data_IF_823365875637
#
_entry.id   IF_823365875637
#
_cell.length_a   1.000
_cell.length_b   1.000
_cell.length_c   1.000
_cell.angle_alpha   90.00
_cell.angle_beta   90.00
_cell.angle_gamma   90.00
#
_symmetry.space_group_name_H-M   'P 1'
#
loop_
_entity.id
_entity.type
_entity.pdbx_description
1 polymer ?
#
# COMPACT_ATOMS: atom_id res chain seq x y z
N UNK A 1 -6.88 4.81 32.14
CA UNK A 1 -8.25 4.44 32.05
C UNK A 1 -8.11 3.91 30.55
N UNK A 2 -7.41 2.57 30.09
CA UNK A 2 -7.37 2.13 28.77
C UNK A 2 -8.57 1.04 28.60
N UNK A 3 -9.65 1.56 27.29
CA UNK A 3 -10.35 0.95 26.93
C UNK A 3 -9.86 0.43 25.48
N UNK A 4 -10.10 -1.11 25.62
CA UNK A 4 -9.76 -2.45 24.38
C UNK A 4 -11.00 -2.12 24.07
N UNK A 5 -10.95 -1.68 22.65
CA UNK A 5 -11.65 -2.28 21.42
C UNK A 5 -11.48 -3.88 20.96
N UNK A 6 -12.72 -4.61 21.35
CA UNK A 6 -12.27 -5.42 20.43
C UNK A 6 -13.03 -5.41 19.42
N UNK A 7 -12.34 -5.69 18.21
CA UNK A 7 -13.41 -5.91 17.09
C UNK A 7 -13.43 -7.27 17.10
N UNK A 8 -14.92 -7.76 16.49
CA UNK A 8 -15.39 -8.74 15.96
C UNK A 8 -15.25 -8.98 15.29
N UNK A 9 -14.46 -9.89 14.45
CA UNK A 9 -14.87 -10.66 13.17
C UNK A 9 -15.36 -11.30 12.67
N UNK A 10 -16.26 -11.38 12.14
CA UNK A 10 -17.55 -12.21 11.92
C UNK A 10 -16.80 -13.09 10.49
N UNK A 11 -15.71 -13.92 10.52
CA UNK A 11 -15.61 -15.13 9.30
C UNK A 11 -17.13 -15.85 8.45
N UNK A 12 -17.47 -15.78 8.05
CA UNK A 12 -18.48 -16.31 7.14
C UNK A 12 -17.49 -16.86 6.13
N UNK A 13 -17.44 -18.39 6.51
CA UNK A 13 -17.02 -19.45 5.95
C UNK A 13 -18.27 -20.19 4.92
N UNK A 14 -18.07 -19.83 3.36
CA UNK A 14 -18.89 -20.73 2.62
C UNK A 14 -17.31 -21.82 2.28
N UNK A 15 -18.07 -23.23 2.38
CA UNK A 15 -17.25 -24.73 2.07
C UNK A 15 -17.89 -24.55 0.43
N UNK A 16 -16.57 -25.17 -0.06
CA UNK A 16 -16.93 -26.42 -1.25
C UNK A 16 -15.70 -26.98 -1.34
N UNK A 17 -16.18 -28.37 -1.09
CA UNK A 17 -15.77 -29.25 -1.19
C UNK A 17 -15.27 -29.78 -2.68
N UNK A 18 -13.56 -30.13 -3.00
CA UNK A 18 -13.45 -30.91 -4.64
C UNK A 18 -12.56 -31.98 -4.23
N UNK A 19 -12.86 -33.21 -4.14
CA UNK A 19 -12.41 -34.08 -4.36
C UNK A 19 -11.07 -34.59 -5.12
N UNK A 20 -10.16 -34.77 -5.23
CA UNK A 20 -9.34 -35.10 -6.31
C UNK A 20 -7.90 -35.83 -5.56
N UNK A 21 -8.62 -37.26 -6.05
CA UNK A 21 -7.28 -38.39 -5.65
C UNK A 21 -6.30 -38.41 -6.94
N UNK A 22 -5.22 -38.39 -6.31
CA UNK A 22 -3.70 -38.68 -7.13
C UNK A 22 -2.34 -38.93 -6.42
N UNK A 23 -2.72 -40.52 -7.07
CA UNK A 23 -1.42 -41.73 -7.06
C UNK A 23 -0.05 -40.98 -6.24
N UNK A 24 0.20 -41.79 -5.62
CA UNK A 24 1.65 -41.70 -4.63
C UNK A 24 2.41 -42.85 -5.36
N UNK A 25 3.74 -42.34 -6.00
CA UNK A 25 4.61 -43.30 -6.88
C UNK A 25 5.70 -43.18 -6.12
N UNK A 26 6.46 -44.38 -5.21
CA UNK A 26 7.45 -44.39 -4.42
C UNK A 26 8.74 -44.67 -5.05
N UNK A 27 9.57 -43.84 -4.98
CA UNK A 27 10.99 -44.16 -5.67
C UNK A 27 12.01 -44.03 -4.35
N UNK A 28 11.87 -45.12 -3.77
CA UNK A 28 13.18 -45.36 -2.93
C UNK A 28 14.70 -45.15 -3.31
N UNK A 29 15.24 -44.45 -3.83
CA UNK A 29 16.64 -44.21 -3.60
C UNK A 29 17.48 -44.10 -2.21
N UNK A 30 18.11 -45.46 -1.90
CA UNK A 30 19.09 -45.06 -0.68
C UNK A 30 20.55 -44.28 -0.91
N UNK A 31 20.29 -43.05 -0.49
CA UNK A 31 21.75 -42.30 -0.31
C UNK A 31 22.54 -42.73 0.63
N UNK A 32 23.43 -43.61 1.04
CA UNK A 32 24.40 -43.35 1.81
C UNK A 32 24.59 -42.52 2.88
N UNK A 33 24.08 -42.57 3.90
CA UNK A 33 24.19 -41.17 5.01
C UNK A 33 25.81 -40.37 4.97
N UNK A 34 26.23 -39.33 5.02
CA UNK A 34 27.27 -38.77 5.29
C UNK A 34 27.37 -38.37 6.85
N UNK A 35 28.03 -38.17 7.71
CA UNK A 35 27.94 -37.84 9.28
C UNK A 35 27.66 -36.55 9.34
N UNK A 36 26.54 -36.08 10.59
CA UNK A 36 26.15 -34.75 10.40
C UNK A 36 27.81 -34.11 10.99
N UNK A 37 28.28 -33.12 9.98
CA UNK A 37 29.44 -32.18 10.70
C UNK A 37 28.74 -31.64 11.71
N UNK A 38 29.52 -31.58 12.33
CA UNK A 38 29.47 -30.57 14.07
C UNK A 38 28.99 -29.47 13.76
N UNK A 39 28.60 -28.61 14.42
CA UNK A 39 27.92 -27.20 14.13
C UNK A 39 28.74 -26.60 14.30
N UNK A 40 29.13 -25.73 13.37
CA UNK A 40 30.63 -24.71 13.61
C UNK A 40 30.24 -23.93 14.17
N UNK A 41 30.68 -23.14 15.62
CA UNK A 41 30.16 -21.87 16.28
C UNK A 41 30.08 -21.08 15.51
N UNK A 42 29.04 -20.62 15.86
CA UNK A 42 28.52 -19.18 14.89
C UNK A 42 29.19 -18.44 15.55
N UNK A 43 28.99 -17.58 13.97
CA UNK A 43 29.66 -15.97 14.17
C UNK A 43 29.29 -15.35 15.19
N UNK A 44 30.10 -14.24 15.99
CA UNK A 44 29.71 -13.12 16.43
C UNK A 44 28.98 -12.52 16.35
N UNK A 45 27.31 -11.65 16.50
CA UNK A 45 26.90 -11.20 16.08
C UNK A 45 27.43 -9.03 16.01
N UNK A 46 27.12 -8.84 14.89
CA UNK A 46 27.16 -7.42 15.16
C UNK A 46 26.02 -6.37 15.15
N UNK A 47 26.45 -5.61 15.50
CA UNK A 47 25.11 -4.37 15.68
C UNK A 47 24.33 -4.24 14.25
N UNK A 48 24.60 -4.24 13.28
CA UNK A 48 24.23 -4.35 11.88
C UNK A 48 23.34 -5.25 11.66
N UNK A 49 24.13 -6.71 12.23
CA UNK A 49 22.87 -7.94 12.22
C UNK A 49 21.90 -8.33 12.66
N UNK A 50 21.94 -7.76 14.47
CA UNK A 50 20.96 -7.27 15.04
C UNK A 50 19.78 -6.49 14.93
N UNK A 51 19.96 -5.86 14.06
CA UNK A 51 19.01 -4.61 13.82
C UNK A 51 18.54 -4.79 12.47
N UNK A 52 19.30 -5.92 11.15
CA UNK A 52 18.87 -6.60 10.01
C UNK A 52 17.68 -7.76 10.74
N UNK A 53 17.83 -8.43 11.59
CA UNK A 53 17.07 -9.61 12.23
C UNK A 53 15.72 -8.89 12.50
N UNK A 54 16.47 -7.70 13.14
CA UNK A 54 14.73 -7.33 13.60
C UNK A 54 13.96 -6.95 12.77
N UNK A 55 14.44 -6.21 11.76
CA UNK A 55 13.32 -6.11 10.71
C UNK A 55 13.12 -6.92 9.65
N UNK A 56 14.25 -8.41 9.59
CA UNK A 56 13.53 -9.73 8.75
C UNK A 56 13.03 -10.36 9.44
N UNK A 57 13.02 -10.41 10.57
CA UNK A 57 12.90 -12.06 11.64
C UNK A 57 11.82 -11.60 12.55
N UNK A 58 11.48 -10.21 12.99
CA UNK A 58 10.58 -9.97 14.12
C UNK A 58 11.28 -9.96 15.03
N UNK A 59 11.07 -9.23 16.36
CA UNK A 59 11.57 -9.25 17.97
C UNK A 59 11.90 -10.90 18.10
N UNK A 60 10.78 -11.61 18.25
CA UNK A 60 11.13 -12.90 18.91
C UNK A 60 11.55 -13.90 17.78
N UNK A 61 12.16 -13.68 16.86
CA UNK A 61 12.89 -14.63 16.27
C UNK A 61 14.42 -13.94 16.48
N UNK A 62 14.91 -12.93 16.74
CA UNK A 62 15.89 -12.19 16.86
C UNK A 62 16.50 -12.34 18.39
N UNK A 63 15.14 -12.26 19.27
CA UNK A 63 15.32 -12.68 20.43
C UNK A 63 16.26 -14.13 20.78
N UNK A 64 15.89 -15.42 19.85
CA UNK A 64 16.66 -16.78 19.86
C UNK A 64 17.94 -16.74 19.14
N UNK A 65 17.91 -15.89 18.58
CA UNK A 65 19.61 -15.86 17.35
C UNK A 65 20.07 -14.65 18.39
N UNK A 66 20.11 -14.23 19.01
CA UNK A 66 20.85 -13.71 20.26
C UNK A 66 21.14 -14.26 21.28
N UNK A 67 20.38 -14.72 21.65
CA UNK A 67 20.18 -15.30 22.81
C UNK A 67 21.58 -16.74 22.24
N UNK A 68 21.62 -17.21 21.31
CA UNK A 68 22.16 -18.78 20.98
C UNK A 68 23.51 -18.22 20.40
N UNK A 69 23.58 -17.22 20.08
CA UNK A 69 24.98 -16.56 19.19
C UNK A 69 25.78 -15.40 20.26
N UNK A 70 26.95 -15.12 20.55
CA UNK A 70 27.43 -14.25 21.16
C UNK A 70 27.44 -13.16 20.10
N UNK A 71 27.22 -11.92 21.23
CA UNK A 71 27.19 -10.54 20.18
C UNK A 71 28.97 -9.78 20.64
N UNK A 72 29.06 -9.04 19.55
CA UNK A 72 30.71 -8.34 19.88
C UNK A 72 30.53 -6.87 19.70
N UNK A 73 28.91 -6.23 20.24
CA UNK A 73 29.12 -4.87 20.54
C UNK A 73 29.04 -4.85 22.00
N UNK A 74 28.86 -3.53 22.40
CA UNK A 74 28.72 -3.11 23.93
C UNK A 74 27.12 -2.84 23.67
N UNK A 75 26.46 -3.13 24.95
CA UNK A 75 25.28 -1.94 25.02
C UNK A 75 25.42 -0.41 25.44
N UNK A 76 25.71 0.64 24.27
CA UNK A 76 26.23 1.98 24.84
C UNK A 76 24.49 2.30 24.84
N UNK A 77 24.45 3.84 25.12
CA UNK A 77 23.06 4.31 26.02
C UNK A 77 22.40 4.79 24.46
N UNK A 78 23.33 5.02 23.69
CA UNK A 78 22.60 5.50 22.17
C UNK A 78 21.83 4.00 21.27
N UNK A 79 22.63 2.76 21.94
CA UNK A 79 22.47 1.73 20.64
C UNK A 79 21.34 1.27 21.39
N UNK A 80 21.33 1.38 23.15
CA UNK A 80 19.98 0.78 23.95
C UNK A 80 18.95 1.27 23.08
N UNK A 81 18.96 2.75 23.24
CA UNK A 81 18.02 3.54 22.20
C UNK A 81 17.18 3.32 20.85
N UNK A 82 18.15 2.80 20.53
CA UNK A 82 17.93 2.62 18.70
C UNK A 82 17.57 1.39 18.92
N UNK A 83 18.22 0.47 19.35
CA UNK A 83 16.94 -0.38 19.69
C UNK A 83 16.09 -1.00 20.03
N UNK A 84 15.51 -0.28 21.30
CA UNK A 84 14.16 0.27 21.86
C UNK A 84 13.07 0.94 20.73
N UNK A 85 13.87 1.70 19.91
CA UNK A 85 13.09 2.13 19.14
C UNK A 85 12.03 1.50 17.38
N UNK A 86 13.68 0.43 17.26
CA UNK A 86 13.63 -0.71 16.32
C UNK A 86 12.47 -1.96 16.89
N UNK A 87 11.87 -1.77 18.43
CA UNK A 87 11.19 -2.59 18.42
C UNK A 87 11.96 -4.09 19.60
N UNK A 88 13.14 -3.67 19.88
CA UNK A 88 13.72 -4.70 20.66
C UNK A 88 13.32 -4.43 22.40
N UNK A 89 12.58 -5.63 22.76
CA UNK A 89 12.36 -5.21 24.07
C UNK A 89 13.72 -5.74 24.92
N UNK A 90 13.54 -5.90 26.79
CA UNK A 90 14.46 -5.14 27.27
C UNK A 90 15.04 -7.00 27.52
N UNK A 91 14.00 -7.91 27.27
CA UNK A 91 14.55 -9.64 26.94
C UNK A 91 15.79 -9.46 26.28
N UNK A 92 15.84 -9.05 24.87
CA UNK A 92 16.88 -8.57 23.44
C UNK A 92 17.63 -7.81 24.49
N UNK A 93 17.80 -6.71 25.11
CA UNK A 93 18.92 -6.09 25.54
C UNK A 93 19.56 -6.65 26.81
N UNK A 94 19.03 -7.64 27.45
CA UNK A 94 19.16 -8.26 28.36
C UNK A 94 20.67 -9.06 28.28
N UNK A 95 20.66 -9.72 26.47
CA UNK A 95 21.70 -10.31 26.22
C UNK A 95 23.09 -9.11 25.85
N UNK A 96 22.91 -8.37 25.96
CA UNK A 96 23.95 -7.12 25.17
C UNK A 96 24.86 -6.90 25.83
N UNK A 97 26.23 -7.22 25.96
CA UNK A 97 27.18 -6.83 27.59
C UNK A 97 27.11 -5.71 27.46
N UNK A 98 26.88 -5.02 29.09
CA UNK A 98 26.98 -3.59 29.26
C UNK A 98 28.39 -3.24 28.96
N UNK A 99 28.84 -1.93 28.79
CA UNK A 99 29.99 -1.62 28.20
C UNK A 99 30.69 -1.48 29.91
N UNK A 100 32.02 -2.11 29.52
CA UNK A 100 33.28 -2.25 30.96
C UNK A 100 33.44 -0.61 31.16
N UNK A 101 33.83 -0.26 31.78
CA UNK A 101 34.90 1.00 32.31
C UNK A 101 36.16 0.21 31.97
N UNK A 102 36.32 0.81 31.23
CA UNK A 102 37.84 1.08 30.11
C UNK A 102 39.01 1.70 30.88
N UNK A 103 39.83 0.79 31.36
CA UNK A 103 41.41 1.61 32.00
C UNK A 103 41.55 2.41 31.08
N UNK A 104 42.35 3.42 31.58
CA UNK A 104 42.94 4.60 30.80
C UNK A 104 44.43 3.77 29.94
N UNK A 105 44.16 3.80 28.69
CA UNK A 105 45.07 2.87 27.75
C UNK A 105 46.29 3.86 28.17
N UNK A 106 47.29 3.62 28.03
CA UNK A 106 48.94 4.04 28.06
C UNK A 106 49.08 4.40 26.83
N UNK A 107 49.19 6.35 26.80
CA UNK A 107 49.43 6.73 25.48
C UNK A 107 50.56 6.16 24.61
N UNK A 108 49.98 6.03 23.43
CA UNK A 108 50.73 5.61 22.12
C UNK A 108 51.58 6.56 21.72
N UNK A 109 52.35 6.68 21.30
CA UNK A 109 53.49 7.21 20.33
C UNK A 109 52.76 7.53 18.82
N UNK A 110 51.84 9.05 19.22
CA UNK A 110 50.99 8.97 17.71
C UNK A 110 51.45 9.20 16.88
N UNK A 111 51.68 8.01 15.67
CA UNK A 111 51.41 8.27 14.42
C UNK A 111 50.11 8.76 14.12
N UNK A 112 50.41 10.08 13.89
CA UNK A 112 49.31 11.28 13.08
C UNK A 112 48.29 10.77 12.39
N UNK A 113 47.02 9.95 12.83
CA UNK A 113 46.01 9.40 12.31
C UNK A 113 46.42 9.89 10.69
N UNK A 114 45.97 10.16 9.51
CA UNK A 114 45.93 10.30 7.77
C UNK A 114 44.32 10.59 8.38
N UNK A 115 44.44 11.88 8.63
CA UNK A 115 42.61 12.22 8.67
C UNK A 115 42.01 12.46 6.82
N UNK A 116 40.51 11.59 7.06
CA UNK A 116 39.99 11.64 5.41
C UNK A 116 39.57 12.86 5.65
N UNK A 117 39.17 13.61 4.36
CA UNK A 117 38.34 14.76 4.16
C UNK A 117 36.68 14.43 4.75
N UNK A 118 36.07 15.63 5.04
CA UNK A 118 34.57 15.30 5.50
C UNK A 118 33.92 14.63 4.82
N UNK A 119 33.37 14.19 5.23
CA UNK A 119 32.64 12.50 4.84
C UNK A 119 30.85 12.51 5.19
N UNK A 120 30.18 13.02 4.35
CA UNK A 120 28.89 13.29 4.13
C UNK A 120 27.81 12.31 3.73
N UNK A 121 26.69 11.88 4.49
CA UNK A 121 25.56 10.87 4.24
C UNK A 121 24.12 11.88 4.36
N UNK A 122 23.68 11.32 2.90
CA UNK A 122 22.26 11.85 2.77
C UNK A 122 21.72 11.20 2.88
N UNK A 123 20.27 10.92 3.62
CA UNK A 123 19.15 10.02 3.10
C UNK A 123 18.06 10.75 2.54
N UNK A 124 16.86 10.01 1.61
CA UNK A 124 16.08 10.85 1.18
C UNK A 124 14.91 9.13 1.48
N UNK A 125 13.51 9.42 1.76
CA UNK A 125 12.90 10.45 1.65
C UNK A 125 12.83 11.44 3.63
N UNK A 126 13.42 10.83 3.93
CA UNK A 126 13.58 10.78 5.43
C UNK A 126 15.11 10.62 5.74
N UNK A 127 15.30 10.80 7.02
CA UNK A 127 16.45 10.90 8.02
C UNK A 127 16.55 9.99 8.18
N UNK A 128 17.68 9.01 8.59
CA UNK A 128 18.20 7.62 8.44
C UNK A 128 19.54 7.66 10.22
N UNK A 129 19.47 6.68 10.63
CA UNK A 129 20.53 6.28 11.53
C UNK A 129 22.10 5.74 10.60
N UNK A 130 22.92 5.90 11.25
CA UNK A 130 24.13 6.18 10.50
C UNK A 130 24.63 4.73 11.23
N UNK A 131 25.24 3.41 10.49
CA UNK A 131 26.46 2.77 10.75
C UNK A 131 27.79 3.14 9.97
N UNK A 132 29.02 3.23 10.20
CA UNK A 132 30.04 3.00 9.37
C UNK A 132 31.07 1.63 10.54
N UNK A 133 30.94 1.02 9.32
CA UNK A 133 32.13 0.58 10.24
C UNK A 133 32.11 -0.32 11.32
N UNK A 134 30.48 -0.87 11.82
CA UNK A 134 30.13 -1.64 13.10
C UNK A 134 29.82 0.25 13.70
N UNK A 135 30.77 1.00 13.30
CA UNK A 135 30.22 2.19 14.58
C UNK A 135 28.84 3.03 14.69
N UNK A 136 28.57 3.25 15.63
CA UNK A 136 26.94 3.93 15.31
C UNK A 136 27.49 5.39 15.38
N UNK A 137 27.02 6.56 14.15
CA UNK A 137 27.01 7.65 14.00
C UNK A 137 25.97 8.66 14.47
N UNK A 138 25.02 8.10 14.74
CA UNK A 138 23.61 9.22 14.96
C UNK A 138 22.69 9.50 13.39
N UNK A 139 21.37 9.82 13.91
CA UNK A 139 20.79 9.93 13.11
C UNK A 139 20.75 11.38 12.05
N UNK A 140 20.59 11.40 11.10
CA UNK A 140 20.92 12.68 9.91
C UNK A 140 20.16 13.73 10.31
N UNK A 141 19.93 14.97 10.52
CA UNK A 141 19.03 15.93 10.35
C UNK A 141 18.95 16.86 8.75
N UNK A 142 17.72 17.00 8.63
CA UNK A 142 17.21 17.34 7.60
C UNK A 142 17.67 16.86 6.35
N UNK A 143 17.95 14.99 6.78
CA UNK A 143 18.30 14.37 5.35
C UNK A 143 19.70 14.37 5.61
N UNK A 144 20.42 15.04 6.19
CA UNK A 144 21.85 15.09 5.97
C UNK A 144 22.90 14.98 7.51
N UNK A 145 24.17 14.76 7.11
CA UNK A 145 24.39 14.55 8.27
C UNK A 145 26.40 14.20 7.68
N UNK A 146 27.66 15.33 8.52
CA UNK A 146 28.46 15.01 8.10
C UNK A 146 28.77 14.35 9.31
N UNK A 147 29.73 13.35 8.57
CA UNK A 147 30.44 12.88 9.74
C UNK A 147 32.00 13.12 9.87
N UNK A 148 32.29 13.18 10.89
CA UNK A 148 34.13 13.88 11.49
C UNK A 148 35.11 12.48 11.42
N UNK A 149 36.24 12.64 10.63
CA UNK A 149 37.16 12.16 11.28
C UNK A 149 37.25 10.19 10.74
N UNK A 150 36.55 9.74 9.21
CA UNK A 150 36.43 8.87 8.90
C UNK A 150 38.25 8.14 9.04
N UNK A 151 38.58 7.11 9.18
CA UNK A 151 39.90 6.74 8.32
C UNK A 151 39.52 6.05 7.25
N UNK A 152 41.29 6.89 5.83
CA UNK A 152 41.26 6.31 4.86
C UNK A 152 41.25 4.82 4.44
N UNK A 153 40.51 4.62 3.43
CA UNK A 153 40.39 3.47 2.81
C UNK A 153 39.18 2.96 2.51
N UNK A 154 38.21 1.97 2.81
CA UNK A 154 37.05 1.37 2.37
C UNK A 154 35.81 1.24 3.35
N UNK A 155 35.07 2.19 3.37
CA UNK A 155 34.08 2.32 4.63
C UNK A 155 33.12 1.50 3.89
N UNK A 156 32.38 0.73 4.88
CA UNK A 156 31.27 0.41 5.55
C UNK A 156 29.88 0.85 5.67
N UNK A 157 28.67 1.60 4.73
CA UNK A 157 27.89 2.80 5.61
C UNK A 157 26.00 1.78 5.52
N UNK A 158 26.04 1.79 6.37
CA UNK A 158 24.75 0.65 6.55
C UNK A 158 23.88 2.23 7.14
N UNK A 159 22.39 2.25 6.44
CA UNK A 159 21.44 2.96 6.73
C UNK A 159 20.09 2.34 7.22
N UNK A 160 19.71 3.09 8.50
CA UNK A 160 17.96 2.39 8.43
C UNK A 160 17.11 2.97 9.24
N UNK A 161 16.21 3.17 9.12
CA UNK A 161 14.91 4.08 9.69
C UNK A 161 13.72 3.37 9.48
N UNK A 162 12.72 2.93 10.99
CA UNK A 162 11.66 2.52 11.16
C UNK A 162 10.73 2.55 10.03
N UNK A 163 10.11 1.45 9.12
CA UNK A 163 9.50 1.31 8.40
C UNK A 163 9.96 1.35 6.69
N UNK A 164 11.14 1.04 6.98
CA UNK A 164 12.33 1.33 5.84
C UNK A 164 13.04 0.08 5.51
N UNK A 165 13.41 0.23 4.55
CA UNK A 165 14.53 -1.16 4.27
C UNK A 165 15.94 -0.66 4.39
N UNK A 166 16.79 -1.43 5.27
CA UNK A 166 17.96 -1.02 5.70
C UNK A 166 18.78 -1.17 4.04
N UNK A 167 19.78 -0.19 4.20
CA UNK A 167 20.66 0.22 2.91
C UNK A 167 22.01 0.02 3.51
N UNK A 168 23.24 -0.96 2.57
CA UNK A 168 24.28 -0.88 2.41
C UNK A 168 25.29 -0.04 1.15
N UNK A 169 26.18 0.58 1.46
CA UNK A 169 27.53 1.07 0.47
C UNK A 169 28.52 0.95 0.81
N UNK A 170 29.53 0.68 -0.33
CA UNK A 170 31.04 0.50 0.66
C UNK A 170 31.46 1.69 -0.44
N UNK A 171 32.13 2.51 0.09
CA UNK A 171 32.51 4.06 -0.53
C UNK A 171 34.22 3.91 -0.11
N UNK A 172 34.70 3.95 -0.82
CA UNK A 172 36.49 4.63 -0.48
C UNK A 172 36.56 6.16 -0.28
N UNK A 173 37.61 5.79 1.19
CA UNK A 173 37.48 7.56 1.98
C UNK A 173 39.00 7.43 1.59
N UNK A 174 38.95 8.72 0.92
CA UNK A 174 40.43 9.07 0.47
C UNK A 174 41.11 10.43 1.26
N UNK A 175 42.65 10.42 1.46
CA UNK A 175 43.05 11.10 2.92
C UNK A 175 42.84 12.64 1.97
N UNK A 176 42.43 13.50 2.79
CA UNK A 176 41.79 14.59 2.69
C UNK A 176 40.78 15.36 1.66
N UNK A 177 40.47 14.28 1.15
CA UNK A 177 39.46 14.47 0.31
C UNK A 177 37.93 13.90 0.69
N UNK A 178 36.95 15.49 0.17
CA UNK A 178 35.62 15.15 0.62
C UNK A 178 35.07 13.74 -0.16
N UNK A 179 33.99 13.40 0.60
CA UNK A 179 33.30 11.64 0.30
C UNK A 179 31.68 12.23 0.65
N UNK A 180 31.03 11.58 -0.40
CA UNK A 180 29.64 11.38 -0.22
C UNK A 180 29.21 9.88 -0.61
N UNK A 181 28.21 10.08 0.63
CA UNK A 181 26.80 8.49 0.22
C UNK A 181 25.65 9.24 0.13
N UNK A 182 24.77 8.53 -0.54
CA UNK A 182 23.54 9.07 -0.85
C UNK A 182 22.82 7.90 -0.52
N UNK A 183 21.84 7.87 -0.09
CA UNK A 183 20.58 6.79 0.28
C UNK A 183 19.74 6.99 -0.05
N UNK A 184 18.72 6.54 -1.00
CA UNK A 184 17.21 6.36 -1.41
C UNK A 184 16.52 5.80 -0.63
N UNK A 185 16.03 6.03 0.30
CA UNK A 185 15.46 4.29 1.33
C UNK A 185 14.30 4.32 0.39
N UNK A 186 13.52 3.00 0.75
CA UNK A 186 12.54 2.43 0.03
C UNK A 186 11.99 1.89 1.77
N UNK A 187 10.41 2.27 1.32
CA UNK A 187 9.16 1.60 2.25
C UNK A 187 9.44 0.08 2.13
N UNK A 188 9.67 -0.86 3.01
CA UNK A 188 8.68 -1.82 3.69
C UNK A 188 7.73 -2.04 3.05
N UNK A 189 7.64 -3.55 2.96
CA UNK A 189 6.22 -4.19 2.57
C UNK A 189 5.02 -3.94 3.34
N UNK A 190 5.57 -4.37 4.54
CA UNK A 190 4.63 -4.07 5.55
C UNK A 190 4.42 -2.15 5.90
N UNK A 191 4.94 -1.65 5.62
CA UNK A 191 4.90 -0.19 5.95
C UNK A 191 4.17 0.21 4.64
N UNK A 192 4.07 0.02 3.13
CA UNK A 192 3.51 0.48 2.44
C UNK A 192 1.86 -0.12 2.33
N UNK A 193 2.00 -1.22 3.13
CA UNK A 193 0.50 -1.71 3.24
C UNK A 193 0.16 -1.31 4.29
N UNK A 194 0.51 -0.61 5.48
CA UNK A 194 0.08 -0.11 6.51
C UNK A 194 -0.31 1.57 6.46
N UNK A 195 0.87 1.98 5.19
CA UNK A 195 -0.09 3.48 4.47
C UNK A 195 -1.11 3.20 3.78
N UNK A 196 -1.03 2.17 3.07
CA UNK A 196 -2.03 1.55 2.14
C UNK A 196 -3.79 1.75 2.72
N UNK A 197 -3.72 0.89 3.74
CA UNK A 197 -4.96 0.73 4.58
C UNK A 197 -5.26 2.34 4.86
N UNK A 198 -3.94 2.86 5.89
CA UNK A 198 -4.75 4.15 6.03
C UNK A 198 -5.44 5.28 5.39
N UNK A 199 -4.57 5.25 3.76
CA UNK A 199 -4.77 6.28 3.05
C UNK A 199 -6.52 5.97 2.27
N UNK A 200 -6.52 4.08 3.03
CA UNK A 200 -7.88 3.97 2.19
C UNK A 200 -8.75 4.82 3.19
N UNK A 201 -8.58 4.34 4.88
CA UNK A 201 -9.35 4.98 5.64
C UNK A 201 -9.71 6.95 5.73
N UNK A 202 -8.69 7.40 4.94
CA UNK A 202 -8.73 8.62 4.74
C UNK A 202 -9.59 8.54 3.93
N UNK A 203 -9.19 7.83 2.24
CA UNK A 203 -10.82 8.33 1.35
C UNK A 203 -12.11 7.97 1.76
N UNK A 204 -12.23 7.10 2.69
CA UNK A 204 -13.58 6.67 3.44
C UNK A 204 -14.12 7.98 4.15
N UNK A 205 -13.58 8.52 5.11
CA UNK A 205 -13.54 9.65 6.00
C UNK A 205 -14.33 10.73 4.93
N UNK A 206 -13.44 10.99 4.20
CA UNK A 206 -13.47 12.52 3.04
C UNK A 206 -14.85 12.17 2.44
N UNK A 207 -15.14 11.24 1.94
CA UNK A 207 -16.31 11.51 1.65
C UNK A 207 -17.43 11.12 2.45
N UNK A 208 -17.43 11.09 4.31
CA UNK A 208 -18.27 11.49 5.14
C UNK A 208 -18.20 10.58 5.96
N UNK A 209 -17.44 9.38 5.89
CA UNK A 209 -17.21 8.40 6.68
C UNK A 209 -17.68 6.95 6.63
N UNK A 210 -18.06 6.15 7.50
CA UNK A 210 -18.62 4.81 7.08
C UNK A 210 -20.14 4.50 7.62
N UNK A 211 -20.55 6.00 8.00
CA UNK A 211 -21.98 6.37 7.40
C UNK A 211 -22.56 6.59 5.92
N UNK A 212 -21.70 7.26 5.53
CA UNK A 212 -22.06 7.68 3.93
C UNK A 212 -21.52 6.38 3.17
N UNK A 213 -20.90 5.61 3.48
CA UNK A 213 -20.53 4.35 2.62
C UNK A 213 -21.69 3.23 2.86
N UNK A 214 -22.38 2.93 3.70
CA UNK A 214 -23.26 2.45 4.08
C UNK A 214 -24.59 3.05 3.84
N UNK A 215 -24.86 4.17 3.97
CA UNK A 215 -26.31 4.77 3.14
C UNK A 215 -26.09 4.87 1.33
N UNK A 216 -24.87 4.91 0.82
CA UNK A 216 -24.51 4.72 -0.51
C UNK A 216 -24.88 3.32 -0.95
N UNK A 217 -25.44 2.27 -0.18
CA UNK A 217 -25.36 0.93 -0.54
C UNK A 217 -26.91 0.83 -1.32
N UNK A 218 -27.83 2.06 -1.20
CA UNK A 218 -29.12 1.79 -1.88
C UNK A 218 -29.13 3.56 -2.17
N UNK A 219 -29.58 3.86 -3.08
CA UNK A 219 -30.01 5.28 -3.47
C UNK A 219 -29.76 5.18 -5.37
N UNK A 220 -30.73 6.48 -5.31
CA UNK A 220 -31.01 7.12 -6.34
C UNK A 220 -30.64 8.36 -6.92
N UNK A 221 -30.66 8.74 -8.13
CA UNK A 221 -29.60 9.92 -8.83
C UNK A 221 -30.19 10.47 -10.19
N UNK A 222 -30.35 11.37 -10.67
CA UNK A 222 -30.37 12.17 -12.15
C UNK A 222 -29.49 12.86 -12.40
N UNK A 223 -29.21 12.96 -13.94
CA UNK A 223 -28.42 13.83 -14.06
C UNK A 223 -28.36 13.55 -16.29
N UNK A 224 -27.35 13.62 -16.38
CA UNK A 224 -27.23 13.23 -18.09
C UNK A 224 -25.98 12.43 -18.40
N UNK A 225 -26.01 11.52 -19.51
CA UNK A 225 -24.92 10.68 -19.86
C UNK A 225 -24.50 11.17 -21.47
N UNK A 226 -23.50 11.22 -21.42
CA UNK A 226 -22.59 11.68 -22.43
C UNK A 226 -22.40 10.08 -23.38
N UNK A 227 -22.15 9.61 -24.21
CA UNK A 227 -21.38 8.68 -24.76
C UNK A 227 -20.86 8.46 -26.60
N UNK A 228 -20.30 7.93 -27.45
CA UNK A 228 -19.55 7.47 -28.35
C UNK A 228 -20.95 6.50 -28.47
N UNK A 229 -21.19 6.41 -30.01
CA UNK A 229 -21.92 5.81 -30.89
C UNK A 229 -21.16 4.72 -31.62
N UNK A 230 -21.61 3.85 -31.87
CA UNK A 230 -20.72 2.90 -32.44
C UNK A 230 -19.77 3.79 -34.08
N UNK A 231 -20.10 4.95 -34.17
CA UNK A 231 -19.63 5.42 -35.48
C UNK A 231 -18.69 6.28 -34.94
N UNK A 232 -18.65 6.43 -33.73
CA UNK A 232 -17.87 7.52 -33.04
C UNK A 232 -18.47 8.94 -32.74
N UNK A 233 -19.53 8.88 -32.66
CA UNK A 233 -20.17 10.33 -32.86
C UNK A 233 -20.61 10.39 -30.75
N UNK A 234 -20.45 11.67 -30.78
CA UNK A 234 -21.26 11.74 -29.61
C UNK A 234 -22.61 11.86 -29.49
N UNK A 235 -23.46 11.62 -28.28
CA UNK A 235 -24.52 11.13 -28.38
C UNK A 235 -24.44 12.25 -26.45
N UNK A 236 -25.81 12.51 -26.42
CA UNK A 236 -26.43 12.52 -24.76
C UNK A 236 -27.95 12.31 -24.41
N UNK A 237 -27.92 12.25 -23.32
CA UNK A 237 -29.52 11.73 -22.97
C UNK A 237 -29.91 12.29 -21.55
N UNK A 238 -30.68 12.60 -21.03
CA UNK A 238 -30.95 12.39 -19.59
C UNK A 238 -30.78 11.13 -18.95
N UNK A 239 -30.31 10.75 -17.84
CA UNK A 239 -30.73 9.73 -17.02
C UNK A 239 -31.14 9.97 -16.02
N UNK A 240 -31.61 8.87 -15.18
CA UNK A 240 -31.62 8.44 -13.84
C UNK A 240 -31.24 6.94 -13.26
N UNK A 241 -30.58 6.97 -12.22
CA UNK A 241 -30.07 5.33 -11.84
C UNK A 241 -30.85 5.14 -10.49
N UNK A 242 -30.78 4.08 -10.17
CA UNK A 242 -31.38 3.80 -9.13
C UNK A 242 -30.38 2.47 -8.35
N UNK A 243 -29.81 2.55 -7.48
CA UNK A 243 -28.69 1.26 -7.17
C UNK A 243 -29.80 0.64 -5.92
N UNK A 244 -29.75 -0.54 -6.01
CA UNK A 244 -30.04 -1.82 -4.55
C UNK A 244 -29.50 -2.27 -4.31
N UNK A 245 -29.60 -3.05 -2.83
CA UNK A 245 -28.69 -3.42 -2.01
C UNK A 245 -28.08 -4.84 -2.62
N UNK A 246 -28.54 -5.36 -3.18
CA UNK A 246 -27.93 -6.65 -3.84
C UNK A 246 -27.09 -6.25 -4.81
N UNK A 247 -26.27 -5.26 -5.08
CA UNK A 247 -25.39 -4.80 -6.18
C UNK A 247 -26.47 -4.60 -7.22
N UNK A 248 -27.53 -4.53 -7.43
CA UNK A 248 -28.15 -4.17 -8.77
C UNK A 248 -28.17 -2.70 -8.83
N UNK A 249 -28.10 -2.46 -10.53
CA UNK A 249 -28.54 -1.11 -10.80
C UNK A 249 -29.29 -0.97 -11.96
N UNK A 250 -29.97 -0.23 -11.75
CA UNK A 250 -31.34 0.37 -13.02
C UNK A 250 -30.61 1.40 -13.93
N UNK A 251 -30.76 1.46 -14.47
CA UNK A 251 -30.52 2.89 -15.35
C UNK A 251 -31.33 3.59 -16.75
N UNK A 252 -32.11 4.48 -16.33
CA UNK A 252 -32.76 4.71 -17.63
C UNK A 252 -32.12 6.02 -18.27
N UNK A 253 -31.98 5.80 -19.70
CA UNK A 253 -31.88 6.82 -20.39
C UNK A 253 -33.16 7.59 -21.34
N UNK A 254 -33.13 8.51 -21.42
CA UNK A 254 -33.89 9.54 -22.87
C UNK A 254 -33.30 10.14 -23.52
N UNK A 255 -33.56 10.37 -24.66
CA UNK A 255 -32.91 11.31 -25.41
C UNK A 255 -33.77 12.55 -26.44
N UNK A 256 -33.45 13.48 -26.61
CA UNK A 256 -34.31 14.55 -26.93
C UNK A 256 -35.08 14.33 -28.37
N UNK A 257 -34.55 13.25 -29.15
CA UNK A 257 -35.27 12.72 -30.40
C UNK A 257 -36.49 11.59 -30.40
N UNK A 258 -36.50 11.38 -28.63
CA UNK A 258 -37.91 10.61 -28.44
C UNK A 258 -37.15 8.85 -27.87
N UNK A 259 -36.05 8.60 -28.37
CA UNK A 259 -35.33 7.75 -27.56
C UNK A 259 -35.39 7.27 -26.24
N UNK A 260 -35.61 5.96 -25.79
CA UNK A 260 -35.60 5.72 -24.56
C UNK A 260 -34.79 4.24 -24.25
N UNK A 261 -33.91 4.15 -23.26
CA UNK A 261 -33.55 2.42 -22.62
C UNK A 261 -33.51 2.49 -21.50
N UNK A 262 -33.86 1.36 -20.93
CA UNK A 262 -33.45 0.51 -19.55
C UNK A 262 -33.01 -0.09 -19.56
N UNK A 263 -31.50 -0.09 -18.75
CA UNK A 263 -30.87 -1.45 -18.10
C UNK A 263 -31.12 -1.40 -16.95
N UNK A 264 -30.88 -3.05 -16.29
CA UNK A 264 -30.68 -3.46 -15.23
C UNK A 264 -29.77 -4.44 -15.23
N UNK A 265 -28.63 -4.38 -14.65
CA UNK A 265 -27.58 -4.59 -14.18
C UNK A 265 -27.17 -5.53 -12.91
N UNK A 266 -27.04 -6.68 -12.43
CA UNK A 266 -26.95 -7.28 -11.55
C UNK A 266 -25.55 -8.11 -12.03
N UNK A 267 -24.74 -8.03 -11.51
CA UNK A 267 -23.15 -9.14 -11.82
C UNK A 267 -22.69 -8.48 -12.67
N UNK A 268 -22.74 -9.91 -13.31
CA UNK A 268 -22.49 -9.86 -15.02
C UNK A 268 -23.53 -9.84 -15.83
N UNK A 269 -24.75 -10.02 -15.87
CA UNK A 269 -25.57 -9.63 -16.63
C UNK A 269 -26.14 -8.62 -16.63
N UNK A 270 -26.91 -8.31 -17.77
CA UNK A 270 -27.48 -7.18 -17.90
C UNK A 270 -29.51 -7.80 -18.46
N UNK A 271 -30.37 -6.76 -18.40
CA UNK A 271 -31.40 -6.62 -18.89
C UNK A 271 -31.26 -5.70 -19.75
N UNK A 272 -31.92 -5.63 -20.76
CA UNK A 272 -32.20 -4.20 -21.64
C UNK A 272 -33.31 -4.32 -22.57
N UNK A 273 -33.93 -2.83 -22.43
CA UNK A 273 -35.23 -2.42 -23.47
C UNK A 273 -34.94 -1.15 -23.67
N UNK A 274 -34.35 -1.00 -24.96
CA UNK A 274 -34.50 0.21 -25.85
C UNK A 274 -35.17 0.26 -26.69
N UNK A 275 -35.84 1.33 -27.09
CA UNK A 275 -36.77 2.10 -27.65
C UNK A 275 -36.39 3.18 -28.60
N UNK A 276 -36.88 3.56 -29.80
CA UNK A 276 -36.82 5.07 -30.64
C UNK A 276 -35.70 4.88 -31.30
N UNK A 277 -34.85 5.99 -30.91
CA UNK A 277 -33.27 6.01 -31.57
C UNK A 277 -32.39 5.10 -30.75
N UNK A 278 -32.76 4.75 -29.33
CA UNK A 278 -31.45 3.71 -28.94
C UNK A 278 -32.01 2.34 -29.33
N UNK A 279 -32.83 2.45 -30.35
CA UNK A 279 -32.95 1.12 -30.52
C UNK A 279 -31.99 -0.59 -30.66
N UNK A 280 -30.74 0.43 -30.69
CA UNK A 280 -29.56 -0.93 -31.56
C UNK A 280 -28.25 -0.23 -30.39
N UNK A 281 -28.91 0.35 -29.36
CA UNK A 281 -27.87 1.39 -28.12
C UNK A 281 -28.04 -0.18 -26.83
N UNK A 282 -28.30 -0.49 -26.87
CA UNK A 282 -28.62 -1.91 -25.67
C UNK A 282 -26.73 -2.06 -24.90
N UNK A 283 -25.94 -2.63 -26.19
CA UNK A 283 -24.59 -2.62 -25.55
C UNK A 283 -23.75 -1.76 -24.94
N UNK A 284 -24.25 -0.30 -25.35
CA UNK A 284 -23.46 0.88 -24.79
C UNK A 284 -24.70 1.43 -23.54
N UNK A 285 -25.69 1.09 -23.21
CA UNK A 285 -26.74 1.64 -22.12
C UNK A 285 -26.10 0.62 -21.14
N UNK A 286 -26.22 -0.90 -21.44
CA UNK A 286 -25.65 -1.62 -20.47
C UNK A 286 -24.56 -1.76 -19.71
N UNK A 287 -23.26 -1.37 -20.81
CA UNK A 287 -21.97 -0.98 -20.73
C UNK A 287 -21.83 0.55 -19.87
N UNK A 288 -22.49 1.02 -20.01
CA UNK A 288 -23.07 2.38 -18.88
C UNK A 288 -23.11 2.01 -17.81
N UNK A 289 -24.24 1.59 -17.82
CA UNK A 289 -24.96 0.83 -16.67
C UNK A 289 -23.81 -0.19 -15.81
N UNK A 290 -22.95 -1.08 -16.10
CA UNK A 290 -22.37 -1.76 -15.95
C UNK A 290 -20.93 -1.39 -15.24
N UNK A 291 -20.01 0.10 -15.95
CA UNK A 291 -19.17 0.62 -15.48
C UNK A 291 -19.70 1.61 -14.65
N UNK A 292 -20.85 2.10 -14.66
CA UNK A 292 -21.53 2.88 -12.74
C UNK A 292 -21.28 2.15 -12.05
N UNK A 293 -22.01 1.23 -11.83
CA UNK A 293 -22.28 0.07 -11.03
C UNK A 293 -20.68 -0.33 -10.06
N UNK A 294 -19.83 -1.15 -11.18
CA UNK A 294 -18.33 -1.41 -10.83
C UNK A 294 -17.65 0.20 -10.11
N UNK A 295 -17.57 1.02 -10.91
CA UNK A 295 -17.15 2.47 -10.78
C UNK A 295 -17.38 3.05 -10.03
N UNK A 296 -18.72 3.21 -9.16
CA UNK A 296 -19.51 3.93 -8.06
C UNK A 296 -18.33 4.21 -7.36
N UNK A 297 -18.40 5.70 -6.69
CA UNK A 297 -17.18 5.71 -5.60
C UNK A 297 -17.23 4.72 -4.31
N UNK A 298 -18.43 4.34 -3.51
CA UNK A 298 -18.59 3.31 -2.76
C UNK A 298 -18.00 1.82 -2.89
N UNK A 299 -18.14 1.59 -3.83
CA UNK A 299 -18.24 0.09 -4.66
C UNK A 299 -16.41 0.08 -4.28
N UNK A 300 -15.93 1.27 -5.29
CA UNK A 300 -14.23 1.31 -5.24
C UNK A 300 -13.77 1.51 -3.86
N UNK A 301 -13.67 2.67 -2.94
CA UNK A 301 -13.94 2.70 -1.52
C UNK A 301 -13.62 1.15 -1.03
N UNK A 302 -14.66 0.60 -0.91
CA UNK A 302 -15.06 -0.83 -0.25
C UNK A 302 -14.24 -2.07 -0.62
N UNK A 303 -13.81 -1.94 -1.81
CA UNK A 303 -12.76 -2.62 -2.72
C UNK A 303 -11.17 -2.20 -1.91
N UNK A 304 -10.95 -0.86 -1.60
CA UNK A 304 -9.97 -0.83 -0.81
C UNK A 304 -9.75 -0.76 0.44
N UNK A 305 -10.65 -0.79 1.49
CA UNK A 305 -10.70 -0.92 2.55
C UNK A 305 -10.76 -2.61 2.98
N UNK A 306 -11.44 -3.74 1.63
CA UNK A 306 -11.47 -4.62 2.09
C UNK A 306 -10.14 -5.42 1.42
N UNK A 307 -9.72 -4.56 0.74
CA UNK A 307 -8.48 -5.40 -0.30
C UNK A 307 -7.27 -5.31 0.75
N UNK A 308 -5.76 -5.62 0.26
CA UNK A 308 -4.70 -5.36 0.99
C UNK A 308 -4.16 -4.20 0.32
N UNK A 309 -4.52 -2.82 0.56
CA UNK A 309 -4.22 -1.71 -0.56
C UNK A 309 -2.55 -1.18 0.00
N UNK A 310 -1.24 -1.07 -0.89
CA UNK A 310 -0.09 -0.69 -1.13
C UNK A 310 -0.12 0.25 -1.49
N UNK A 311 0.71 1.20 -0.67
CA UNK A 311 0.90 2.71 -1.50
C UNK A 311 2.33 2.23 -2.30
N UNK A 312 2.33 3.36 -3.02
CA UNK A 312 2.56 3.09 -4.25
C UNK A 312 3.89 4.34 -4.97
N UNK A 313 4.76 4.36 -5.21
CA UNK A 313 5.60 5.46 -5.10
C UNK A 313 6.40 5.53 -4.47
N UNK A 314 6.85 7.24 -3.42
CA UNK A 314 7.45 7.86 -2.59
C UNK A 314 5.94 7.66 -1.76
N UNK A 315 6.63 8.39 -0.13
CA UNK A 315 5.94 8.58 0.48
C UNK A 315 4.92 9.71 0.49
N UNK A 316 5.12 10.74 -0.64
CA UNK A 316 4.18 11.30 -0.74
C UNK A 316 3.42 11.60 -1.63
N UNK A 317 3.60 10.38 -2.60
CA UNK A 317 2.71 9.72 -3.78
C UNK A 317 1.62 9.57 -2.92
N UNK A 318 0.38 9.95 -3.52
CA UNK A 318 -1.42 10.23 -2.41
C UNK A 318 -2.01 9.23 -3.98
N UNK A 319 -0.95 7.65 -4.21
CA UNK A 319 -1.89 6.08 -4.70
C UNK A 319 -1.34 5.05 -3.91
N UNK A 320 -2.76 4.58 -4.24
CA UNK A 320 -2.84 3.19 -3.21
C UNK A 320 -3.08 1.82 -4.33
N UNK A 321 -2.40 0.68 -4.57
CA UNK A 321 -2.59 0.01 -5.51
C UNK A 321 -2.94 -1.22 -4.55
N UNK A 322 -4.59 -1.96 -4.99
CA UNK A 322 -4.58 -3.29 -4.65
C UNK A 322 -4.34 -4.24 -5.83
N UNK A 323 -3.32 -5.15 -5.66
CA UNK A 323 -2.82 -6.72 -7.24
C UNK A 323 -3.71 -7.46 -6.47
N UNK A 324 -4.13 -8.28 -8.08
CA UNK A 324 -4.84 -9.61 -7.97
C UNK A 324 -3.97 -10.07 -8.82
N UNK A 325 -4.68 -11.19 -8.54
CA UNK A 325 -3.36 -12.47 -9.98
C UNK A 325 -3.88 -12.02 -11.61
N UNK A 326 -5.41 -11.30 -11.49
CA UNK A 326 -5.99 -11.06 -13.36
C UNK A 326 -5.67 -9.51 -12.98
N UNK A 327 -5.51 -8.75 -12.46
CA UNK A 327 -5.91 -7.24 -12.26
C UNK A 327 -5.30 -6.84 -11.31
N UNK A 328 -5.39 -5.26 -11.72
CA UNK A 328 -4.55 -4.55 -10.60
C UNK A 328 -5.73 -2.70 -10.79
N UNK A 329 -6.09 -2.62 -9.42
CA UNK A 329 -6.43 -1.42 -9.01
C UNK A 329 -5.66 -0.43 -8.11
N UNK A 330 -5.30 0.78 -9.58
CA UNK A 330 -4.52 1.43 -8.54
C UNK A 330 -5.51 2.74 -8.43
N UNK A 331 -5.22 3.70 -7.12
CA UNK A 331 -6.63 4.71 -6.53
C UNK A 331 -5.29 6.08 -6.31
N UNK A 332 -5.92 7.07 -6.79
CA UNK A 332 -5.14 8.33 -6.72
C UNK A 332 -6.45 8.86 -6.15
N UNK A 333 -5.66 9.40 -4.80
CA UNK A 333 -6.31 10.76 -3.77
C UNK A 333 -6.08 12.52 -3.95
N UNK A 334 -7.03 12.85 -4.07
CA UNK A 334 -6.51 14.55 -4.09
C UNK A 334 -6.01 14.91 -2.91
N UNK A 335 -5.82 16.30 -2.74
CA UNK A 335 -5.43 17.19 -1.51
C UNK A 335 -6.22 16.65 -0.70
N UNK A 336 -7.51 17.17 -0.82
CA UNK A 336 -8.61 16.47 0.49
C UNK A 336 -9.04 14.91 0.99
N UNK A 337 -8.02 14.28 -0.21
CA UNK A 337 -8.01 13.03 0.55
C UNK A 337 -9.28 12.47 -0.66
N UNK A 338 -9.60 12.98 -1.35
CA UNK A 338 -10.98 12.11 -2.21
C UNK A 338 -10.61 11.54 -3.23
N UNK A 339 -10.88 10.96 -3.37
CA UNK A 339 -10.64 10.09 -4.89
C UNK A 339 -10.81 10.82 -6.04
N UNK A 340 -9.26 10.98 -6.52
CA UNK A 340 -9.54 11.78 -8.13
C UNK A 340 -9.75 11.13 -9.31
N UNK A 341 -8.85 9.80 -9.26
CA UNK A 341 -8.95 8.78 -10.12
C UNK A 341 -9.03 7.49 -10.01
N UNK A 342 -8.93 6.62 -10.72
CA UNK A 342 -9.09 5.15 -10.44
C UNK A 342 -8.59 4.75 -11.84
N UNK A 343 -7.37 3.68 -11.83
CA UNK A 343 -6.83 3.00 -13.08
C UNK A 343 -7.28 1.03 -12.66
N UNK A 344 -8.21 0.71 -13.45
CA UNK A 344 -7.87 -0.48 -13.05
C UNK A 344 -7.54 -1.11 -14.74
N UNK A 345 -6.64 -1.64 -14.11
CA UNK A 345 -5.88 -2.38 -15.25
C UNK A 345 -6.06 -4.38 -15.43
N UNK A 346 -6.58 -4.69 -16.33
CA UNK A 346 -6.90 -5.96 -16.42
C UNK A 346 -5.68 -6.84 -17.38
N UNK A 347 -5.48 -7.89 -16.84
CA UNK A 347 -4.44 -8.74 -17.20
C UNK A 347 -5.17 -9.94 -18.39
N UNK A 348 -4.01 -10.45 -18.99
CA UNK A 348 -4.91 -12.03 -19.61
C UNK A 348 -4.66 -11.89 -21.06
N UNK A 349 -5.61 -12.50 -21.77
CA UNK A 349 -5.37 -12.80 -23.03
C UNK A 349 -6.17 -11.61 -24.09
N UNK A 350 -7.01 -10.70 -23.26
CA UNK A 350 -7.38 -9.43 -23.47
C UNK A 350 -7.40 -8.27 -22.71
N UNK A 351 -5.87 -8.10 -22.60
CA UNK A 351 -5.62 -6.80 -21.97
C UNK A 351 -6.83 -5.44 -22.13
N UNK A 352 -7.12 -4.84 -21.25
CA UNK A 352 -7.62 -3.59 -21.00
C UNK A 352 -7.59 -2.89 -19.62
N UNK A 353 -7.40 -1.46 -19.84
CA UNK A 353 -7.34 -0.27 -19.24
C UNK A 353 -8.35 0.23 -19.43
N UNK A 354 -9.02 0.50 -17.92
CA UNK A 354 -9.76 1.40 -17.40
C UNK A 354 -9.54 2.65 -16.58
N UNK A 355 -9.91 3.91 -16.84
CA UNK A 355 -9.22 4.85 -15.92
C UNK A 355 -10.77 5.66 -15.79
N UNK A 356 -11.05 5.61 -14.84
CA UNK A 356 -12.03 6.91 -14.03
C UNK A 356 -11.54 7.81 -12.93
N UNK A 357 -12.34 9.45 -13.80
CA UNK A 357 -11.57 10.06 -13.14
C UNK A 357 -13.38 10.82 -12.74
N UNK A 358 -12.62 11.11 -10.98
CA UNK A 358 -13.73 12.00 -10.55
C UNK A 358 -13.56 13.27 -10.51
N UNK A 359 -14.67 14.16 -10.62
CA UNK A 359 -14.52 15.58 -10.37
C UNK A 359 -16.06 15.85 -9.47
N UNK A 360 -15.45 17.41 -9.31
CA UNK A 360 -17.01 18.38 -8.27
C UNK A 360 -17.51 17.46 -7.29
N UNK A 361 -17.14 17.06 -6.44
CA UNK A 361 -17.95 16.65 -5.26
C UNK A 361 -18.77 17.60 -4.62
N UNK A 362 -20.17 16.92 -4.90
CA UNK A 362 -20.94 18.01 -4.30
C UNK A 362 -21.58 17.27 -2.74
N UNK A 363 -22.28 17.95 -2.29
CA UNK A 363 -22.98 17.51 -0.71
C UNK A 363 -24.47 16.42 -1.20
N UNK A 364 -24.02 15.34 -0.43
CA UNK A 364 -25.43 14.61 -0.04
C UNK A 364 -25.25 14.36 1.53
N UNK A 365 -26.57 14.12 1.90
CA UNK A 365 -27.75 13.87 3.16
C UNK A 365 -26.45 13.46 4.24
N UNK A 366 -25.56 12.40 3.89
CA UNK A 366 -24.47 12.28 4.61
C UNK A 366 -23.23 12.14 4.53
N UNK A 367 -22.74 12.56 3.98
CA UNK A 367 -21.00 12.78 3.01
C UNK A 367 -21.00 13.80 1.21
N UNK A 368 -20.25 13.42 0.94
CA UNK A 368 -19.88 13.64 -0.53
C UNK A 368 -19.50 12.61 -1.73
N UNK A 369 -20.36 13.15 -2.61
CA UNK A 369 -20.60 12.19 -3.86
C UNK A 369 -20.18 12.92 -5.46
N UNK A 370 -19.07 12.26 -6.28
CA UNK A 370 -18.36 13.31 -7.60
C UNK A 370 -20.30 13.54 -8.23
N UNK A 371 -19.85 14.41 -8.31
CA UNK A 371 -21.28 14.95 -9.75
C UNK A 371 -20.79 14.63 -10.92
N UNK A 372 -19.23 14.38 -11.24
CA UNK A 372 -19.09 14.50 -12.58
C UNK A 372 -18.02 13.23 -12.50
N UNK A 373 -18.33 11.94 -13.43
CA UNK A 373 -17.49 10.49 -13.93
C UNK A 373 -17.49 10.18 -15.10
N UNK A 374 -15.96 10.39 -15.37
CA UNK A 374 -15.85 10.19 -16.76
C UNK A 374 -14.69 8.71 -17.05
N UNK A 375 -15.37 8.13 -17.36
CA UNK A 375 -14.72 6.42 -17.92
C UNK A 375 -14.28 6.47 -19.36
N UNK A 376 -12.82 6.11 -19.05
CA UNK A 376 -11.98 5.93 -20.54
C UNK A 376 -11.67 4.67 -20.26
N UNK A 377 -11.68 3.98 -21.85
CA UNK A 377 -11.19 2.55 -22.38
C UNK A 377 -10.06 2.40 -23.11
N UNK A 378 -9.43 1.60 -22.61
CA UNK A 378 -7.84 1.74 -23.78
C UNK A 378 -7.77 3.14 -24.27
N UNK A 379 -7.87 3.92 -23.35
CA UNK A 379 -7.46 5.50 -23.72
C UNK A 379 -8.57 6.70 -24.35
N UNK A 380 -9.77 5.86 -24.66
CA UNK A 380 -10.72 6.35 -25.47
C UNK A 380 -11.92 6.54 -24.48
N UNK A 381 -12.21 7.96 -24.03
CA UNK A 381 -13.24 8.55 -23.20
C UNK A 381 -14.63 7.72 -24.08
N UNK A 382 -15.20 6.98 -23.35
CA UNK A 382 -16.42 6.24 -23.59
C UNK A 382 -18.03 7.11 -22.75
N UNK A 383 -17.67 6.65 -21.87
CA UNK A 383 -18.90 7.75 -20.56
C UNK A 383 -18.43 9.11 -19.95
N UNK A 384 -19.07 9.82 -19.90
CA UNK A 384 -19.31 10.99 -19.53
C UNK A 384 -20.67 10.94 -18.72
N UNK A 385 -20.56 10.60 -17.18
CA UNK A 385 -21.89 11.00 -16.45
C UNK A 385 -21.85 12.37 -15.79
N UNK A 386 -22.97 13.35 -16.06
CA UNK A 386 -22.75 14.55 -14.98
C UNK A 386 -24.38 14.45 -13.90
N UNK A 387 -24.06 13.96 -12.72
CA UNK A 387 -25.15 13.99 -11.89
C UNK A 387 -25.63 15.16 -11.18
N UNK A 388 -26.56 15.59 -11.14
CA UNK A 388 -27.46 16.40 -10.50
C UNK A 388 -27.90 16.41 -9.12
N UNK A 389 -27.88 15.05 -8.88
CA UNK A 389 -28.44 15.02 -7.10
C UNK A 389 -28.70 13.41 -7.17
N UNK A 390 -27.86 12.81 -5.77
CA UNK A 390 -28.26 11.78 -5.24
C UNK A 390 -29.07 11.77 -4.05
N UNK A 391 -29.94 10.54 -3.92
CA UNK A 391 -30.88 11.04 -2.64
C UNK A 391 -30.63 9.34 -2.03
N UNK A 392 -30.27 9.78 -0.93
CA UNK A 392 -30.44 7.98 -0.09
C UNK A 392 -31.55 7.68 0.43
N UNK A 393 -32.27 6.34 0.04
CA UNK A 393 -33.49 5.72 0.80
C UNK A 393 -33.26 5.39 1.94
N UNK A 394 -33.67 6.28 2.58
CA UNK A 394 -34.15 6.34 4.42
C UNK A 394 -34.56 4.74 4.38
N UNK A 395 -33.89 4.07 5.05
CA UNK A 395 -34.35 2.55 5.85
C UNK A 395 -35.26 2.95 6.36
N UNK A 396 -36.50 2.80 6.64
CA UNK A 396 -37.23 3.08 7.93
C UNK A 396 -37.52 1.54 8.31
N UNK A 397 -36.48 1.18 9.56
CA UNK A 397 -36.30 0.25 10.49
C UNK A 397 -37.99 0.10 11.15
N UNK A 398 -38.90 -0.42 10.45
CA UNK A 398 -39.76 -1.41 11.40
C UNK A 398 -39.43 -2.18 12.43
N UNK A 399 -38.96 -1.91 13.44
CA UNK A 399 -38.60 -2.56 14.66
C UNK A 399 -40.38 -3.28 14.77
N UNK A 400 -40.70 -4.56 14.55
CA UNK A 400 -41.06 -5.27 15.30
C UNK A 400 -41.27 -5.83 16.24
#
# INVERSE_FOLDING_TARGET
>A
MSRRIQIFFIVILSGLAATGLLDASQSRGQARGTPPSAPQPAAPLGVSQVIESLYSLGVTRTEELVSRNKVQFEATPEIVEILKELGATDKLLSFIPKPRPQPAAPTPVVDVPKVAGPFRVTCEPTDCYIVINDRYYGLTESHTRVVPELTPGTATIQVFNNGYDPQTQKIPIQEGRPAEARFQLNLTAEARLDKGQRFSLDAMRAIGGFQAVALLQEFEGDGTLEWKDEKGMLQQGSMKFTKNRDQELQLEIKTKDGGSCTSLVSGNTSKDACKGSLKNSEKVVSGAATNLLLYEIQNVIARFLTGAPTLIGTAAAQQIEIQREDASDVLTLDQDKLPSELVHTRRGATPSVVTVRYFDYGKISSGKYPTHLQISVDGNATYTFTINGVSTRSVTVNRR
#
